data_IF_543705457072
#
_entry.id   IF_543705457072
#
_cell.length_a   1.000
_cell.length_b   1.000
_cell.length_c   1.000
_cell.angle_alpha   90.00
_cell.angle_beta   90.00
_cell.angle_gamma   90.00
#
_symmetry.space_group_name_H-M   'P 1'
#
loop_
_entity.id
_entity.type
_entity.pdbx_description
1 polymer ?
#
# COMPACT_ATOMS: atom_id res chain seq x y z
N UNK A 1 -0.94 12.26 -2.07
CA UNK A 1 0.18 12.50 -3.31
C UNK A 1 0.95 13.94 -2.56
N UNK A 2 0.21 14.97 -2.43
CA UNK A 2 0.72 16.21 -1.88
C UNK A 2 1.49 16.11 -1.13
N UNK A 3 1.44 15.36 0.29
CA UNK A 3 2.60 14.93 1.27
C UNK A 3 3.89 14.02 1.00
N UNK A 4 3.70 12.71 -0.28
CA UNK A 4 5.00 12.65 -0.81
C UNK A 4 5.34 12.95 -1.55
N UNK A 5 4.59 13.90 -2.82
CA UNK A 5 5.07 14.74 -3.55
C UNK A 5 5.94 16.04 -2.90
N UNK A 6 5.61 16.40 -2.05
CA UNK A 6 6.29 17.16 -0.82
C UNK A 6 7.30 16.85 -0.28
N UNK A 7 7.26 15.68 0.10
CA UNK A 7 8.18 15.15 0.90
C UNK A 7 9.30 14.63 -0.18
N UNK A 8 9.59 13.95 -1.43
CA UNK A 8 10.20 13.91 -2.44
C UNK A 8 10.84 15.00 -3.45
N UNK A 9 9.80 16.13 -3.40
CA UNK A 9 9.65 16.95 -4.24
C UNK A 9 10.43 16.51 -5.73
N UNK A 10 10.86 17.53 -6.88
CA UNK A 10 11.50 16.99 -7.86
C UNK A 10 11.77 15.69 -8.30
N UNK A 11 12.05 15.47 -6.91
CA UNK A 11 13.31 14.06 -7.01
C UNK A 11 12.70 12.44 -7.38
N UNK A 12 11.32 12.66 -7.41
CA UNK A 12 10.92 10.89 -7.20
C UNK A 12 9.93 11.33 -8.18
N UNK A 13 9.62 10.18 -9.13
CA UNK A 13 8.13 9.78 -10.17
C UNK A 13 7.44 9.31 -8.82
N UNK A 14 6.12 9.45 -8.86
CA UNK A 14 5.27 8.73 -8.15
C UNK A 14 4.14 8.42 -8.44
N UNK A 15 3.84 6.87 -9.04
CA UNK A 15 2.48 7.02 -9.53
C UNK A 15 1.47 5.81 -8.47
N UNK A 16 0.28 6.07 -8.75
CA UNK A 16 -0.72 5.18 -7.84
C UNK A 16 -1.30 3.98 -9.22
N UNK A 17 -1.35 3.14 -8.31
CA UNK A 17 -2.37 1.84 -8.69
C UNK A 17 -1.81 1.24 -10.12
N UNK A 18 -0.12 1.29 -9.83
CA UNK A 18 0.13 1.02 -11.46
C UNK A 18 0.04 -0.36 -11.72
N UNK A 19 -0.43 -0.58 -12.94
CA UNK A 19 -0.91 -2.24 -13.41
C UNK A 19 0.60 -2.88 -13.75
N UNK A 20 0.99 -4.10 -13.67
CA UNK A 20 1.90 -5.12 -13.46
C UNK A 20 1.14 -6.39 -14.50
N UNK A 21 1.13 -6.41 -15.74
CA UNK A 21 0.69 -7.55 -16.27
C UNK A 21 -0.87 -8.07 -15.63
N UNK A 22 -1.13 -9.30 -14.63
CA UNK A 22 -2.25 -9.48 -13.79
C UNK A 22 -1.69 -8.66 -12.43
N UNK A 23 -0.94 -8.12 -11.97
CA UNK A 23 -0.81 -7.41 -10.39
C UNK A 23 -0.97 -5.93 -10.96
N UNK A 24 -1.20 -5.67 -9.69
CA UNK A 24 -1.68 -3.94 -9.22
C UNK A 24 -0.63 -3.91 -7.98
N UNK A 25 0.38 -2.57 -8.16
CA UNK A 25 0.75 -2.15 -7.04
C UNK A 25 0.00 -0.73 -6.58
N UNK A 26 -0.38 -0.61 -5.21
CA UNK A 26 -0.75 0.11 -4.62
C UNK A 26 0.17 1.63 -5.29
N UNK A 27 1.32 2.29 -4.52
CA UNK A 27 2.56 3.15 -5.32
C UNK A 27 3.63 2.74 -5.61
N UNK A 28 3.94 3.14 -6.82
CA UNK A 28 5.02 3.09 -7.31
C UNK A 28 5.80 4.24 -7.02
N UNK A 29 7.30 4.16 -6.68
CA UNK A 29 8.23 5.55 -6.73
C UNK A 29 9.22 5.28 -7.62
N UNK A 30 9.42 6.03 -8.25
CA UNK A 30 11.17 5.81 -9.45
C UNK A 30 11.56 7.00 -7.98
N UNK A 31 12.78 6.60 -7.62
CA UNK A 31 13.88 7.91 -7.26
C UNK A 31 15.17 7.27 -7.89
N UNK A 32 16.19 8.25 -8.12
CA UNK A 32 17.32 8.32 -8.73
C UNK A 32 17.48 7.02 -9.65
N UNK A 33 16.24 6.62 -10.48
CA UNK A 33 16.60 5.43 -11.53
C UNK A 33 16.03 4.45 -10.47
N UNK A 34 15.57 3.88 -9.59
CA UNK A 34 15.52 2.98 -8.92
C UNK A 34 14.02 3.01 -8.43
N UNK A 35 13.65 1.79 -8.82
CA UNK A 35 11.94 1.58 -8.59
C UNK A 35 11.81 0.67 -7.50
N UNK A 36 10.96 1.81 -6.39
CA UNK A 36 10.51 1.23 -5.56
C UNK A 36 9.00 0.54 -5.60
N UNK A 37 8.18 -0.44 -5.39
CA UNK A 37 7.11 -0.80 -5.18
C UNK A 37 6.69 -0.72 -3.52
N UNK A 38 5.58 0.08 -3.19
CA UNK A 38 4.99 -0.13 -2.18
C UNK A 38 3.28 -0.71 -1.90
N UNK A 39 3.01 -1.43 -1.38
CA UNK A 39 1.62 -2.37 -1.15
C UNK A 39 0.92 -2.23 0.36
N UNK A 40 -0.07 -1.02 0.20
CA UNK A 40 -0.05 -1.46 1.32
C UNK A 40 -1.36 -2.33 1.87
N UNK A 41 -1.57 -2.52 3.19
CA UNK A 41 -2.45 -3.87 3.36
C UNK A 41 -2.84 -3.51 5.15
N UNK A 42 -4.35 -3.63 4.91
CA UNK A 42 -5.11 -3.66 6.13
C UNK A 42 -5.91 -4.94 6.90
N UNK A 43 -5.38 -5.75 7.48
CA UNK A 43 -5.31 -6.87 7.89
C UNK A 43 -6.73 -6.90 8.97
N UNK A 44 -7.64 -7.56 8.50
CA UNK A 44 -9.33 -7.08 9.25
C UNK A 44 -9.68 -8.25 9.62
N UNK A 45 -9.45 -9.43 9.58
CA UNK A 45 -9.80 -10.79 9.60
C UNK A 45 -8.43 -12.07 10.26
N UNK A 46 -8.76 -12.47 10.83
CA UNK A 46 -8.24 -14.53 10.17
C UNK A 46 -8.45 -14.98 9.01
N UNK A 47 -7.19 -14.80 8.50
CA UNK A 47 -6.84 -15.33 7.28
C UNK A 47 -6.30 -14.88 6.18
N UNK A 48 -5.88 -13.22 6.36
CA UNK A 48 -5.32 -11.97 6.23
C UNK A 48 -3.92 -12.64 5.71
N UNK A 49 -3.37 -13.01 6.97
CA UNK A 49 -1.93 -13.42 6.74
C UNK A 49 -1.58 -14.37 5.35
N UNK A 50 -2.23 -15.39 5.54
CA UNK A 50 -2.30 -16.46 4.09
C UNK A 50 -2.76 -15.40 3.08
N UNK A 51 -3.38 -14.72 2.78
CA UNK A 51 -3.97 -14.56 1.67
C UNK A 51 -2.67 -12.90 1.51
N UNK A 52 -1.61 -12.66 2.36
CA UNK A 52 -0.61 -11.42 2.15
C UNK A 52 0.63 -12.43 2.01
N UNK A 53 1.03 -13.67 2.45
CA UNK A 53 1.53 -14.87 2.10
C UNK A 53 1.83 -15.19 0.83
N UNK A 54 0.49 -15.43 0.29
CA UNK A 54 -0.14 -15.72 -1.19
C UNK A 54 0.55 -14.68 -1.88
N UNK A 55 0.52 -13.34 -1.85
CA UNK A 55 0.55 -12.14 -2.62
C UNK A 55 2.08 -11.95 -2.93
N UNK A 56 2.97 -11.94 -1.53
CA UNK A 56 4.06 -12.00 -1.27
C UNK A 56 4.92 -12.89 -2.31
N UNK A 57 4.56 -14.15 -2.66
CA UNK A 57 4.93 -15.03 -3.47
C UNK A 57 5.03 -14.49 -4.97
N UNK A 58 3.60 -14.20 -4.92
CA UNK A 58 3.08 -13.89 -6.43
C UNK A 58 3.78 -12.60 -7.09
N UNK A 59 4.25 -11.56 -6.23
CA UNK A 59 5.35 -10.32 -6.50
C UNK A 59 6.53 -10.69 -6.47
N UNK A 60 7.02 -11.48 -5.75
CA UNK A 60 8.10 -11.59 -5.94
C UNK A 60 8.40 -12.32 -7.09
N UNK A 61 7.85 -13.22 -7.97
CA UNK A 61 8.27 -14.33 -9.10
C UNK A 61 7.86 -13.09 -10.00
N UNK A 62 6.54 -12.41 -10.39
CA UNK A 62 6.07 -11.48 -11.87
C UNK A 62 6.55 -10.10 -11.14
N UNK A 63 6.97 -9.78 -10.27
CA UNK A 63 7.27 -8.11 -10.20
C UNK A 63 8.55 -8.01 -10.02
N UNK A 64 9.21 -9.01 -9.27
CA UNK A 64 11.17 -8.34 -9.35
C UNK A 64 12.08 -8.42 -10.34
N UNK A 65 11.64 -8.47 -11.22
CA UNK A 65 11.99 -7.63 -12.69
C UNK A 65 11.85 -6.59 -12.92
N UNK A 66 10.77 -5.73 -12.61
CA UNK A 66 10.72 -4.64 -13.21
C UNK A 66 10.60 -3.42 -11.66
N UNK A 67 10.62 -4.04 -10.65
CA UNK A 67 10.55 -3.47 -9.45
C UNK A 67 11.84 -3.66 -8.66
N UNK A 68 12.93 -2.82 -8.27
CA UNK A 68 14.17 -3.36 -7.33
C UNK A 68 14.10 -3.45 -6.07
N UNK A 69 12.62 -2.67 -5.29
CA UNK A 69 12.13 -3.21 -3.95
C UNK A 69 11.25 -3.20 -3.48
N UNK A 70 10.44 -4.26 -2.88
CA UNK A 70 9.08 -4.24 -2.61
C UNK A 70 9.16 -4.31 -1.19
N UNK A 71 8.14 -3.29 -0.91
CA UNK A 71 7.88 -2.82 0.35
C UNK A 71 6.05 -3.11 0.89
N UNK A 72 6.21 -4.03 1.62
CA UNK A 72 4.66 -4.27 2.09
C UNK A 72 4.49 -3.82 3.17
N UNK A 73 3.72 -2.90 3.67
CA UNK A 73 3.27 -1.49 4.62
C UNK A 73 1.57 -1.71 4.97
N UNK A 74 1.87 -2.46 6.52
CA UNK A 74 0.68 -3.14 6.87
C UNK A 74 -0.05 -1.99 8.00
N UNK A 75 -1.11 -1.37 7.48
CA UNK A 75 -1.57 -0.65 8.30
C UNK A 75 -2.60 -1.51 9.38
N UNK A 76 -2.17 -1.59 10.96
CA UNK A 76 -2.72 -2.19 11.96
C UNK A 76 -4.05 -1.37 12.19
N UNK A 77 -4.89 -1.90 11.88
CA UNK A 77 -6.16 -0.77 12.37
C UNK A 77 -7.05 -1.53 13.65
N UNK A 78 -6.77 -2.97 14.08
CA UNK A 78 -7.25 -3.57 14.79
C UNK A 78 -5.78 -4.35 15.50
N UNK A 79 -6.16 -4.83 16.82
CA UNK A 79 -4.68 -5.71 17.29
C UNK A 79 -5.43 -7.22 16.39
N UNK A 80 -3.50 -7.53 15.75
CA UNK A 80 -3.70 -8.95 14.87
C UNK A 80 -2.92 -10.01 15.50
N UNK A 81 -3.31 -10.75 16.78
CA UNK A 81 -2.62 -11.91 16.98
C UNK A 81 -1.43 -12.25 16.03
N UNK A 82 -0.19 -12.41 16.62
CA UNK A 82 0.67 -13.06 16.38
C UNK A 82 1.56 -12.34 14.64
N UNK A 83 0.80 -11.23 14.46
CA UNK A 83 1.23 -10.55 13.57
C UNK A 83 2.58 -9.92 13.26
N UNK A 84 3.16 -9.17 14.17
CA UNK A 84 5.00 -9.43 14.48
C UNK A 84 5.64 -10.28 14.20
N UNK A 85 5.56 -11.49 14.60
CA UNK A 85 5.82 -13.00 14.99
C UNK A 85 6.00 -13.54 13.31
N UNK A 86 4.82 -13.49 12.89
CA UNK A 86 4.87 -13.45 11.19
C UNK A 86 5.59 -12.68 10.19
N UNK A 87 5.45 -11.14 10.57
CA UNK A 87 6.10 -10.74 9.78
C UNK A 87 7.77 -11.16 9.70
N UNK A 88 8.56 -11.28 11.18
CA UNK A 88 9.60 -11.75 11.10
C UNK A 88 9.91 -12.78 10.34
N UNK A 89 8.69 -13.84 10.25
CA UNK A 89 9.05 -14.90 9.57
C UNK A 89 8.53 -14.91 7.81
N UNK A 90 8.05 -13.46 7.64
CA UNK A 90 7.51 -13.57 6.12
C UNK A 90 9.21 -12.53 5.69
N UNK A 91 10.05 -11.78 6.26
CA UNK A 91 10.79 -11.66 5.97
C UNK A 91 12.20 -12.35 5.98
N UNK A 92 12.23 -12.74 6.60
CA UNK A 92 13.39 -14.12 6.82
C UNK A 92 13.21 -14.61 5.78
N UNK A 93 11.49 -15.37 5.76
CA UNK A 93 11.59 -16.80 4.10
C UNK A 93 11.64 -16.01 3.02
N UNK A 94 10.74 -14.92 2.73
CA UNK A 94 10.95 -14.41 1.20
C UNK A 94 11.95 -13.18 0.81
N UNK A 95 12.56 -12.79 1.55
CA UNK A 95 13.50 -11.23 1.69
C UNK A 95 12.79 -10.72 1.48
N UNK A 96 11.65 -9.74 1.83
CA UNK A 96 11.09 -8.67 1.63
C UNK A 96 11.03 -8.07 2.76
N UNK A 97 10.91 -6.47 2.60
CA UNK A 97 10.47 -5.40 3.43
C UNK A 97 9.48 -4.85 3.83
N UNK A 98 8.66 -5.37 5.37
CA UNK A 98 7.73 -5.42 5.57
C UNK A 98 7.44 -4.12 6.67
N UNK A 99 6.93 -3.31 6.14
CA UNK A 99 6.50 -1.98 7.90
C UNK A 99 5.56 -1.95 8.19
N UNK A 100 5.32 -2.28 9.52
CA UNK A 100 3.92 -1.95 10.96
C UNK A 100 3.66 -0.77 10.78
N UNK A 101 2.40 -0.08 10.37
CA UNK A 101 2.07 0.98 10.92
C UNK A 101 0.85 1.20 11.61
N UNK A 102 1.36 0.95 13.08
CA UNK A 102 0.30 1.08 14.27
C UNK A 102 0.04 2.10 14.32
N UNK A 103 -1.61 2.58 14.26
CA UNK A 103 -2.37 3.52 14.54
C UNK A 103 -3.64 3.34 14.26
N UNK A 104 -4.66 3.82 15.56
CA UNK A 104 -6.29 4.33 14.79
C UNK A 104 -5.75 5.53 14.52
N UNK A 105 -6.19 4.87 12.64
CA UNK A 105 -6.28 5.82 11.70
C UNK A 105 -7.75 6.20 11.60
N UNK A 106 -8.23 7.81 12.16
CA UNK A 106 -9.16 8.34 12.41
C UNK A 106 -9.33 8.99 10.91
N UNK A 107 -10.87 7.56 10.79
CA UNK A 107 -11.14 7.81 9.28
C UNK A 107 -12.02 9.03 9.34
N UNK A 108 -11.13 9.80 8.39
CA UNK A 108 -11.97 11.39 7.44
C UNK A 108 -12.65 10.91 6.79
N UNK A 109 -14.23 11.01 7.19
CA UNK A 109 -15.50 10.84 6.54
C UNK A 109 -15.35 12.33 5.66
N UNK A 110 -15.43 11.79 3.73
CA UNK A 110 -15.52 12.67 3.26
C UNK A 110 -16.96 13.18 3.26
N UNK A 111 -17.00 14.63 3.73
CA UNK A 111 -18.06 15.86 3.32
C UNK A 111 -18.56 15.63 2.07
N UNK A 112 -19.49 15.14 1.44
CA UNK A 112 -20.10 15.25 0.27
C UNK A 112 -20.55 16.38 0.30
N UNK A 113 -20.13 17.21 -0.92
CA UNK A 113 -20.38 18.35 -0.63
C UNK A 113 -21.66 18.76 -1.36
N UNK A 114 -23.00 18.77 -0.45
CA UNK A 114 -24.17 18.89 -1.06
C UNK A 114 -24.49 20.49 -2.61
N UNK A 115 -24.69 19.72 -3.53
CA UNK A 115 -24.38 20.30 -4.39
C UNK A 115 -26.35 20.45 -4.36
N UNK A 116 -26.48 21.73 -3.81
CA UNK A 116 -28.34 22.68 -3.89
C UNK A 116 -28.36 22.54 -5.23
N UNK A 117 -28.52 22.03 -6.16
CA UNK A 117 -29.39 22.30 -7.50
C UNK A 117 -30.75 23.45 -6.75
N UNK A 118 -29.75 24.86 -7.17
CA UNK A 118 -31.70 25.92 -7.24
C UNK A 118 -32.39 25.34 -7.95
N UNK A 119 -33.58 24.84 -7.44
CA UNK A 119 -34.56 24.91 -8.56
C UNK A 119 -35.15 26.21 -8.66
N UNK A 120 -35.43 26.75 -9.82
CA UNK A 120 -35.83 27.94 -10.69
C UNK A 120 -37.26 27.56 -10.78
N UNK A 121 -37.83 28.07 -9.90
CA UNK A 121 -39.42 27.74 -10.50
C UNK A 121 -40.08 29.02 -11.70
N UNK A 122 -40.68 28.08 -12.86
CA UNK A 122 -41.26 28.76 -13.62
C UNK A 122 -42.68 28.52 -13.37
#
# INVERSE_FOLDING_TARGET
MRYLEGYFKNRARIEKEQQFKRNRIDILIELDGHEVGLELKVPTKRGSLTRLEEQIKRYRGELGRFIDDLIFVILEVAEVEDLPKWVDQAKEKYGVHIVILGGKLKRRKRQRRNHKRGYREF
#
